data_IF_071029935098
#
_entry.id   IF_071029935098
#
_cell.length_a   1.000
_cell.length_b   1.000
_cell.length_c   1.000
_cell.angle_alpha   90.00
_cell.angle_beta   90.00
_cell.angle_gamma   90.00
#
_symmetry.space_group_name_H-M   'P 1'
#
loop_
_entity.id
_entity.type
_entity.pdbx_description
1 polymer ?
#
# COMPACT_ATOMS: atom_id res chain seq x y z
N UNK A 1 0.42 -16.11 -8.68
CA UNK A 1 -0.64 -15.42 -7.55
C UNK A 1 0.44 -13.81 -7.80
N UNK A 2 -0.33 -13.19 -8.46
CA UNK A 2 0.53 -11.81 -8.62
C UNK A 2 0.01 -11.07 -7.57
N UNK A 3 1.35 -9.70 -7.41
CA UNK A 3 1.28 -9.22 -5.70
C UNK A 3 1.21 -7.84 -6.35
N UNK A 4 -0.10 -7.01 -5.49
CA UNK A 4 0.18 -5.46 -4.85
C UNK A 4 0.76 -5.09 -4.20
N UNK A 5 1.44 -4.14 -4.35
CA UNK A 5 2.16 -3.52 -3.37
C UNK A 5 1.35 -1.99 -3.51
N UNK A 6 0.97 -1.67 -2.35
CA UNK A 6 0.28 -0.53 -1.76
C UNK A 6 1.03 0.22 -0.79
N UNK A 7 1.59 1.18 -1.24
CA UNK A 7 2.82 2.00 -0.70
C UNK A 7 2.33 3.62 -0.08
N UNK A 8 2.03 4.02 1.09
CA UNK A 8 1.35 4.97 2.12
C UNK A 8 2.81 6.27 1.30
N UNK A 9 2.33 7.26 1.07
CA UNK A 9 3.39 8.29 0.28
C UNK A 9 2.75 10.06 0.99
N UNK A 10 1.78 9.62 2.13
CA UNK A 10 1.20 10.73 2.42
C UNK A 10 2.58 11.28 4.00
N UNK A 11 1.84 12.80 4.22
CA UNK A 11 3.10 13.28 4.83
C UNK A 11 3.46 12.50 6.10
N UNK A 12 2.70 11.91 7.00
CA UNK A 12 2.78 10.97 8.20
C UNK A 12 3.77 10.00 8.07
N UNK A 13 4.47 9.80 6.29
CA UNK A 13 5.20 8.89 6.40
C UNK A 13 6.71 9.64 6.41
N UNK A 14 6.71 10.46 6.46
CA UNK A 14 7.67 11.64 6.51
C UNK A 14 8.41 12.17 7.94
N UNK A 15 7.71 11.36 8.95
CA UNK A 15 8.19 11.23 10.22
C UNK A 15 9.35 11.03 10.30
N UNK A 16 10.02 11.26 11.71
CA UNK A 16 11.35 10.99 11.89
C UNK A 16 11.32 9.13 12.37
N UNK A 17 11.59 8.61 12.29
CA UNK A 17 11.98 7.50 13.64
C UNK A 17 13.13 7.39 14.05
N UNK A 18 12.83 6.97 15.19
CA UNK A 18 14.36 6.89 16.53
C UNK A 18 15.12 5.87 16.23
N UNK A 19 15.52 6.01 15.50
CA UNK A 19 17.01 4.70 15.53
C UNK A 19 18.05 5.25 16.30
N UNK A 20 18.61 4.51 17.55
CA UNK A 20 19.56 4.62 17.50
C UNK A 20 21.26 5.05 16.89
N UNK A 21 21.22 5.73 16.51
CA UNK A 21 22.69 6.44 15.19
C UNK A 21 22.57 8.12 15.23
N UNK A 22 23.59 7.82 14.52
CA UNK A 22 23.51 9.49 13.80
C UNK A 22 22.68 9.62 12.73
N UNK A 23 22.02 9.18 12.12
CA UNK A 23 21.23 8.83 10.60
C UNK A 23 19.72 9.49 11.00
N UNK A 24 19.67 10.74 10.57
CA UNK A 24 17.74 10.70 10.28
C UNK A 24 17.04 10.06 9.56
N UNK A 25 16.69 8.92 9.67
CA UNK A 25 15.96 8.28 8.60
C UNK A 25 14.05 8.88 9.12
N UNK A 26 13.59 8.57 7.99
CA UNK A 26 11.75 8.60 7.91
C UNK A 26 11.75 7.49 7.75
N UNK A 27 10.09 7.47 8.21
CA UNK A 27 9.20 6.50 8.06
C UNK A 27 9.52 5.66 6.64
N UNK A 28 9.30 6.98 5.37
CA UNK A 28 9.44 5.98 4.32
C UNK A 28 10.46 5.94 4.23
N UNK A 29 11.51 5.83 4.43
CA UNK A 29 12.67 5.43 4.31
C UNK A 29 13.33 4.31 4.71
N UNK A 30 12.50 3.61 5.88
CA UNK A 30 12.26 2.00 6.10
C UNK A 30 11.04 1.72 5.18
N UNK A 31 10.01 2.01 4.69
CA UNK A 31 9.81 1.48 4.11
C UNK A 31 10.07 0.82 2.41
N UNK A 32 10.61 1.80 1.97
CA UNK A 32 11.49 2.05 0.67
C UNK A 32 12.46 0.33 1.09
N UNK A 33 12.94 0.93 2.23
CA UNK A 33 14.24 -0.54 2.40
C UNK A 33 13.76 -1.80 2.39
N UNK A 34 12.36 -1.76 3.21
CA UNK A 34 11.53 -3.32 3.40
C UNK A 34 11.24 -3.60 2.07
N UNK A 35 10.56 -2.73 0.97
CA UNK A 35 10.32 -3.06 0.11
C UNK A 35 11.44 -3.57 -0.93
N UNK A 36 12.67 -2.95 -1.57
CA UNK A 36 13.60 -2.86 -1.47
C UNK A 36 13.88 -4.63 -1.29
N UNK A 37 13.57 -4.94 -0.54
CA UNK A 37 14.27 -6.51 0.32
C UNK A 37 13.34 -6.84 -0.37
N UNK A 38 12.27 -7.29 -0.16
CA UNK A 38 11.17 -7.83 -1.00
C UNK A 38 11.37 -7.91 -2.56
N UNK A 39 11.67 -6.42 -2.63
CA UNK A 39 11.56 -7.11 -4.60
C UNK A 39 13.06 -7.91 -5.19
N UNK A 40 14.33 -7.58 -4.12
CA UNK A 40 15.22 -8.29 -4.32
C UNK A 40 15.17 -9.82 -3.86
N UNK A 41 14.11 -9.96 -2.97
CA UNK A 41 14.17 -11.71 -3.07
C UNK A 41 13.03 -12.06 -4.15
N UNK A 42 11.98 -11.28 -4.81
CA UNK A 42 11.40 -11.88 -5.65
C UNK A 42 11.87 -12.47 -6.76
N UNK A 43 12.71 -10.93 -7.05
CA UNK A 43 13.61 -11.25 -8.44
C UNK A 43 14.58 -12.39 -8.45
N UNK A 44 14.71 -12.99 -7.51
CA UNK A 44 15.58 -14.04 -7.39
C UNK A 44 15.09 -15.45 -6.92
N UNK A 45 13.96 -15.50 -6.33
CA UNK A 45 13.52 -16.75 -6.00
C UNK A 45 12.13 -16.66 -6.05
N UNK A 46 11.20 -15.70 -6.98
CA UNK A 46 10.16 -15.79 -7.38
C UNK A 46 9.87 -15.21 -9.10
N UNK A 47 10.94 -15.22 -9.60
CA UNK A 47 10.87 -14.41 -10.57
C UNK A 47 9.50 -14.80 -11.67
N UNK A 48 9.15 -15.09 -11.54
CA UNK A 48 7.58 -15.62 -12.67
C UNK A 48 6.48 -14.62 -11.87
N UNK A 49 7.07 -14.07 -10.78
CA UNK A 49 5.22 -13.46 -9.94
C UNK A 49 5.38 -12.06 -10.37
N UNK A 50 4.04 -11.76 -11.18
CA UNK A 50 3.86 -10.46 -11.46
C UNK A 50 3.64 -9.77 -10.36
N UNK A 51 4.46 -8.28 -10.06
CA UNK A 51 4.10 -7.33 -8.99
C UNK A 51 3.67 -5.87 -9.44
N UNK A 52 2.53 -5.13 -8.83
CA UNK A 52 2.49 -4.08 -9.05
C UNK A 52 3.06 -3.03 -7.87
N UNK A 53 3.13 -1.86 -8.12
CA UNK A 53 3.10 -0.82 -7.23
C UNK A 53 2.08 0.31 -7.52
N UNK A 54 1.62 0.49 -6.47
CA UNK A 54 0.44 1.49 -6.09
C UNK A 54 0.72 2.73 -4.95
N UNK A 55 0.92 4.04 -5.60
CA UNK A 55 1.11 4.65 -4.36
C UNK A 55 -0.24 5.76 -4.04
N UNK A 56 -0.76 5.71 -2.53
CA UNK A 56 -1.99 6.14 -1.94
C UNK A 56 -1.49 7.36 -1.24
N UNK A 57 -2.12 8.68 -1.17
CA UNK A 57 -1.99 9.20 -0.25
C UNK A 57 -3.90 9.41 -0.25
N UNK A 58 -3.84 11.36 -0.61
CA UNK A 58 -5.79 11.67 -0.66
C UNK A 58 -6.11 10.99 -1.47
N UNK A 59 -5.32 10.82 -2.89
CA UNK A 59 -4.93 9.95 -4.13
C UNK A 59 -4.39 8.75 -3.78
N UNK A 60 -4.83 8.27 -5.24
CA UNK A 60 -3.97 6.51 -5.28
C UNK A 60 -3.84 6.78 -6.89
N UNK A 61 -2.37 6.67 -7.32
CA UNK A 61 -2.06 6.03 -8.63
C UNK A 61 -1.15 4.51 -8.70
N UNK A 62 -0.99 3.86 -9.83
CA UNK A 62 -0.55 3.24 -10.59
C UNK A 62 0.96 3.65 -11.19
N UNK A 63 1.87 3.50 -9.82
CA UNK A 63 3.27 3.63 -10.06
C UNK A 63 3.66 2.56 -10.97
N UNK A 64 3.61 1.28 -11.08
CA UNK A 64 4.15 0.67 -12.35
C UNK A 64 2.98 -0.68 -12.15
N UNK A 65 2.37 -1.16 -13.54
CA UNK A 65 1.29 -2.00 -13.58
C UNK A 65 2.04 -3.12 -13.51
N UNK A 66 1.39 -4.41 -13.85
CA UNK A 66 1.88 -5.37 -13.07
C UNK A 66 3.09 -6.21 -14.27
N UNK A 67 4.53 -6.05 -13.70
CA UNK A 67 5.86 -6.68 -14.22
C UNK A 67 6.13 -7.35 -13.00
N UNK A 68 7.27 -8.06 -14.50
CA UNK A 68 8.14 -9.13 -13.34
C UNK A 68 9.52 -8.42 -13.56
N UNK A 69 9.54 -7.01 -13.79
CA UNK A 69 10.90 -6.26 -14.21
C UNK A 69 10.97 -6.03 -12.56
N UNK A 70 11.77 -6.34 -11.52
CA UNK A 70 11.64 -5.85 -10.06
C UNK A 70 12.89 -5.10 -10.25
N UNK A 71 13.39 -3.99 -11.25
CA UNK A 71 14.37 -2.87 -11.39
C UNK A 71 13.27 -1.47 -11.70
N UNK A 72 12.12 -2.03 -12.65
CA UNK A 72 11.47 -0.81 -12.68
C UNK A 72 10.80 -0.24 -11.32
N UNK A 73 10.28 -1.69 -10.46
CA UNK A 73 9.04 -1.57 -9.29
C UNK A 73 10.34 -1.01 -8.46
N UNK A 74 11.96 -1.10 -8.27
CA UNK A 74 12.76 -0.02 -6.90
C UNK A 74 13.12 1.34 -7.98
N UNK A 75 12.99 1.44 -9.07
CA UNK A 75 13.29 2.97 -9.61
C UNK A 75 12.09 3.61 -9.55
N UNK A 76 10.80 3.05 -9.19
CA UNK A 76 9.76 4.14 -9.12
C UNK A 76 9.83 4.28 -7.49
N UNK A 77 9.87 3.17 -6.65
CA UNK A 77 9.83 3.56 -5.17
C UNK A 77 10.95 4.45 -5.04
N UNK A 78 11.90 4.31 -5.35
CA UNK A 78 12.79 5.19 -5.25
C UNK A 78 12.54 6.96 -5.51
N UNK A 79 11.66 6.93 -6.64
CA UNK A 79 11.49 8.44 -7.03
C UNK A 79 10.02 8.41 -5.89
N UNK A 80 9.59 7.95 -5.17
CA UNK A 80 8.55 8.38 -4.29
C UNK A 80 8.49 9.85 -3.86
N UNK A 81 7.39 10.67 -4.34
CA UNK A 81 6.87 11.92 -4.27
C UNK A 81 6.08 11.77 -2.61
N UNK A 82 6.23 12.63 -1.49
CA UNK A 82 5.77 13.20 -0.69
C UNK A 82 4.49 13.44 -0.60
N UNK A 83 3.05 13.26 -0.28
CA UNK A 83 1.80 14.04 -0.77
C UNK A 83 0.84 14.23 0.42
N UNK A 84 0.28 14.77 0.57
CA UNK A 84 -0.98 15.24 1.87
C UNK A 84 -1.53 14.39 3.20
N UNK A 85 -2.43 13.52 2.86
CA UNK A 85 -3.25 12.81 3.86
C UNK A 85 -3.64 11.64 3.23
N UNK A 86 -3.66 10.45 4.09
CA UNK A 86 -4.05 9.47 3.99
C UNK A 86 -5.77 8.98 3.38
N UNK A 87 -6.06 8.77 2.23
CA UNK A 87 -7.53 8.29 2.03
C UNK A 87 -7.42 6.55 1.77
N UNK A 88 -7.21 5.80 2.62
CA UNK A 88 -7.12 4.18 2.47
C UNK A 88 -8.23 3.67 1.54
N UNK A 89 -9.53 4.04 1.92
CA UNK A 89 -10.36 3.32 1.05
C UNK A 89 -10.68 3.78 -0.10
N UNK A 90 -10.22 4.65 -0.88
CA UNK A 90 -9.85 4.79 -1.64
C UNK A 90 -8.72 3.75 -3.07
N UNK A 91 -7.50 4.16 -2.22
CA UNK A 91 -6.79 3.15 -2.24
C UNK A 91 -6.84 1.57 -2.60
N UNK A 92 -7.57 1.11 -1.49
CA UNK A 92 -7.96 -0.28 -1.58
C UNK A 92 -9.20 -0.59 -2.94
N UNK A 93 -10.23 0.40 -2.79
CA UNK A 93 -10.75 0.28 -4.33
C UNK A 93 -9.99 0.51 -5.68
N UNK A 94 -8.54 1.21 -5.63
CA UNK A 94 -7.99 1.36 -6.80
C UNK A 94 -7.56 -0.06 -6.94
N UNK A 95 -6.43 -0.79 -5.91
CA UNK A 95 -6.40 -2.04 -5.82
C UNK A 95 -7.08 -3.19 -6.07
N UNK A 96 -8.64 -2.81 -6.17
CA UNK A 96 -9.86 -3.65 -6.88
C UNK A 96 -9.81 -3.52 -8.11
N UNK A 97 -9.91 -2.15 -8.92
CA UNK A 97 -9.49 -2.23 -9.95
C UNK A 97 -8.59 -2.25 -11.15
N UNK A 98 -7.52 -1.92 -10.49
CA UNK A 98 -6.19 -2.74 -10.92
C UNK A 98 -6.10 -4.10 -10.98
N UNK A 99 -6.32 -4.92 -10.48
CA UNK A 99 -6.47 -6.45 -10.04
C UNK A 99 -7.53 -6.79 -11.18
N UNK A 100 -8.45 -6.43 -10.84
CA UNK A 100 -10.01 -6.96 -11.80
C UNK A 100 -9.84 -6.45 -13.17
N UNK A 101 -9.03 -5.56 -13.71
CA UNK A 101 -8.44 -4.81 -14.94
C UNK A 101 -7.57 -5.98 -15.86
N UNK A 102 -6.35 -6.12 -15.18
CA UNK A 102 -5.47 -7.62 -15.92
C UNK A 102 -5.42 -8.42 -15.59
N UNK A 103 -6.36 -9.48 -14.10
CA UNK A 103 -6.13 -10.20 -14.04
C UNK A 103 -8.00 -10.91 -13.05
N UNK A 104 -8.96 -10.31 -13.76
CA UNK A 104 -10.56 -10.32 -13.84
C UNK A 104 -10.43 -10.95 -11.65
N UNK A 105 -11.70 -11.48 -11.67
CA UNK A 105 -12.10 -11.71 -10.27
C UNK A 105 -11.42 -13.28 -9.80
N UNK A 106 -11.30 -14.14 -10.55
CA UNK A 106 -11.04 -15.55 -10.03
C UNK A 106 -9.08 -15.87 -9.88
N UNK A 107 -8.37 -14.35 -10.39
CA UNK A 107 -7.14 -15.12 -10.17
C UNK A 107 -7.23 -14.66 -8.42
N UNK A 108 -6.34 -15.30 -7.52
CA UNK A 108 -5.87 -15.07 -6.41
C UNK A 108 -4.87 -13.79 -6.44
N UNK A 109 -4.75 -13.30 -5.22
CA UNK A 109 -3.69 -11.96 -5.33
C UNK A 109 -3.33 -11.32 -4.18
N UNK A 110 -2.36 -11.35 -4.24
CA UNK A 110 -1.69 -10.62 -2.72
C UNK A 110 -1.50 -9.23 -2.73
N UNK A 111 -2.27 -9.02 -1.27
CA UNK A 111 -2.03 -7.32 -1.12
C UNK A 111 -1.09 -7.15 -0.25
N UNK A 112 0.19 -6.34 -0.30
CA UNK A 112 1.14 -5.89 0.54
C UNK A 112 0.82 -4.52 1.32
N UNK A 113 -0.08 -3.93 2.10
CA UNK A 113 0.00 -2.37 2.11
C UNK A 113 0.93 -1.94 3.09
N UNK A 114 1.90 -0.92 2.77
CA UNK A 114 2.84 -0.55 3.55
C UNK A 114 2.55 0.65 4.06
N UNK A 115 1.94 0.95 5.28
CA UNK A 115 1.52 2.46 5.98
C UNK A 115 2.36 2.29 7.05
N UNK A 116 2.10 3.44 7.87
CA UNK A 116 2.33 3.84 9.73
C UNK A 116 1.44 3.54 10.33
N UNK A 117 0.48 3.06 10.03
CA UNK A 117 -0.94 3.35 10.82
C UNK A 117 -1.88 4.18 11.02
N UNK A 118 -1.31 6.02 10.18
CA UNK A 118 -1.37 6.86 10.46
C UNK A 118 -3.47 6.75 9.03
N UNK A 119 -4.54 6.67 9.98
CA UNK A 119 -5.56 6.67 9.53
C UNK A 119 -6.18 7.55 8.90
N UNK A 120 -5.35 8.97 8.73
CA UNK A 120 -5.91 10.31 7.95
C UNK A 120 -6.97 10.70 8.78
N UNK A 121 -7.78 12.12 8.26
CA UNK A 121 -8.79 12.65 9.29
C UNK A 121 -9.63 12.99 8.27
N UNK A 122 -10.98 13.28 8.68
CA UNK A 122 -11.91 13.63 8.63
C UNK A 122 -12.79 12.64 7.49
N UNK A 123 -13.63 12.98 6.63
CA UNK A 123 -14.52 11.90 5.92
C UNK A 123 -13.48 11.01 4.88
N UNK A 124 -12.76 10.89 4.76
CA UNK A 124 -11.67 9.96 3.92
C UNK A 124 -10.83 9.21 5.37
N UNK A 125 -10.94 9.01 6.37
CA UNK A 125 -9.95 8.59 7.00
C UNK A 125 -10.99 7.34 7.22
N UNK A 126 -9.79 6.17 7.70
CA UNK A 126 -10.18 4.88 7.84
C UNK A 126 -11.03 4.77 8.95
N UNK A 127 -11.28 5.16 9.93
CA UNK A 127 -12.04 5.49 11.08
C UNK A 127 -13.49 5.60 10.52
N UNK A 128 -13.65 7.12 9.79
CA UNK A 128 -14.85 7.11 9.52
C UNK A 128 -15.29 6.11 8.26
N UNK A 129 -14.43 5.61 7.57
CA UNK A 129 -15.01 4.75 6.69
C UNK A 129 -15.56 3.67 7.30
N UNK A 130 -14.93 2.93 8.24
CA UNK A 130 -15.29 1.74 9.18
C UNK A 130 -16.80 2.11 10.36
N UNK A 131 -16.57 2.78 10.58
CA UNK A 131 -18.18 3.69 11.57
C UNK A 131 -18.92 3.92 10.62
N UNK A 132 -18.78 4.06 8.93
CA UNK A 132 -19.88 4.24 8.22
C UNK A 132 -20.13 3.08 7.59
N UNK A 133 -19.53 2.30 7.77
CA UNK A 133 -19.53 0.70 6.66
C UNK A 133 -21.22 -0.17 6.49
N UNK A 134 -21.95 0.13 7.92
CA UNK A 134 -23.52 -0.68 7.89
C UNK A 134 -24.30 0.51 7.28
N UNK A 135 -23.69 1.31 7.14
CA UNK A 135 -25.34 3.12 7.08
C UNK A 135 -24.81 3.24 4.93
N UNK A 136 -24.13 2.15 4.49
CA UNK A 136 -23.70 2.43 3.08
C UNK A 136 -24.71 1.74 2.32
N UNK A 137 -25.31 2.52 1.26
CA UNK A 137 -26.24 1.58 0.04
C UNK A 137 -24.91 1.08 -0.90
N UNK A 138 -25.46 0.12 -2.21
CA UNK A 138 -24.61 -0.60 -2.45
C UNK A 138 -23.71 -0.23 -3.61
N UNK A 139 -23.91 1.23 -4.27
CA UNK A 139 -22.84 1.80 -4.60
C UNK A 139 -21.36 2.07 -4.10
N UNK A 140 -21.49 2.30 -2.60
CA UNK A 140 -20.78 2.54 -2.17
C UNK A 140 -20.21 2.03 -0.72
N UNK A 141 -20.56 0.68 -1.18
CA UNK A 141 -19.98 -0.93 -0.23
C UNK A 141 -18.17 -0.49 0.01
N UNK A 142 -17.93 -0.72 1.26
CA UNK A 142 -16.80 -0.42 1.38
C UNK A 142 -15.71 -1.59 0.68
N UNK A 143 -14.64 -1.41 0.22
CA UNK A 143 -13.80 -2.44 -0.74
C UNK A 143 -13.49 -3.50 -0.50
N UNK A 144 -13.63 -3.97 0.97
CA UNK A 144 -13.31 -5.85 1.57
C UNK A 144 -14.60 -5.75 2.00
N UNK A 145 -14.65 -7.31 1.98
CA UNK A 145 -13.46 -7.78 1.24
C UNK A 145 -13.44 -7.90 -0.15
N UNK A 146 -12.34 -7.97 -0.90
CA UNK A 146 -11.81 -8.04 -2.08
C UNK A 146 -12.90 -8.41 -2.98
N UNK A 147 -13.02 -8.35 -3.98
CA UNK A 147 -14.31 -9.16 -4.87
C UNK A 147 -13.43 -10.48 -5.70
N UNK A 148 -11.83 -10.86 -5.47
CA UNK A 148 -11.21 -11.65 -5.86
C UNK A 148 -10.61 -12.64 -4.79
N UNK A 149 -10.48 -13.84 -4.87
CA UNK A 149 -9.51 -14.37 -3.55
C UNK A 149 -8.10 -13.74 -3.37
N UNK A 150 -8.14 -12.98 -1.76
CA UNK A 150 -7.29 -12.35 -1.60
C UNK A 150 -6.09 -12.76 -0.37
N UNK A 151 -5.03 -12.42 0.32
CA UNK A 151 -4.51 -11.98 0.95
C UNK A 151 -4.00 -10.67 1.42
N UNK A 152 -4.64 -9.90 2.65
CA UNK A 152 -4.15 -8.44 2.52
C UNK A 152 -2.54 -8.58 3.81
N UNK A 153 -1.83 -8.64 3.62
CA UNK A 153 -0.64 -8.49 4.63
C UNK A 153 -0.56 -6.74 4.84
N UNK A 154 -0.58 -6.32 6.28
CA UNK A 154 -0.14 -5.02 6.46
C UNK A 154 1.33 -5.03 7.34
N UNK A 155 1.92 -4.17 6.36
CA UNK A 155 3.50 -3.97 7.08
C UNK A 155 3.16 -2.74 8.05
N UNK A 156 3.36 -2.37 8.96
CA UNK A 156 3.11 -0.82 9.92
C UNK A 156 4.76 -1.11 9.66
N UNK A 157 4.95 0.52 9.64
CA UNK A 157 6.07 1.45 9.73
C UNK A 157 5.92 1.94 11.17
N UNK A 158 5.60 1.64 12.21
CA UNK A 158 5.48 1.92 13.16
C UNK A 158 5.84 1.15 14.38
N UNK A 159 6.00 1.53 15.60
CA UNK A 159 6.47 0.13 16.66
C UNK A 159 5.04 0.16 17.59
N UNK A 160 4.51 -0.96 18.05
CA UNK A 160 3.37 -1.04 18.82
C UNK A 160 2.42 -0.34 19.48
N UNK A 161 3.60 0.36 20.45
CA UNK A 161 3.13 1.23 21.17
C UNK A 161 2.11 2.19 20.67
N UNK A 162 3.10 2.75 19.36
CA UNK A 162 1.96 3.98 18.82
C UNK A 162 0.83 3.69 18.00
N UNK A 163 0.89 2.50 17.50
CA UNK A 163 -0.71 2.40 17.12
C UNK A 163 -1.80 1.80 17.82
N UNK A 164 -1.42 1.55 19.14
CA UNK A 164 -2.63 0.75 20.14
C UNK A 164 -3.14 2.46 20.58
#
# INVERSE_FOLDING_TARGET
MPTVVLMDSSLSMTRPVSVEGSEEFQRKNLAVHGLTMLFEHMATNYRLEFTSLVAFSSLWELMVPFSRDYNTLQEALNNLEDFDKTCLEAALQGVSNVVQQEWGTSCPCQVVLVTDGALGIGRGSLRHSLQTVKQRVEDKKFPLPFPFPSKLYVMCIANAEEVL
#
